data_IF_141332266174
#
_entry.id   IF_141332266174
#
_cell.length_a   1.000
_cell.length_b   1.000
_cell.length_c   1.000
_cell.angle_alpha   90.00
_cell.angle_beta   90.00
_cell.angle_gamma   90.00
#
_symmetry.space_group_name_H-M   'P 1'
#
loop_
_entity.id
_entity.type
_entity.pdbx_description
1 polymer ?
#
# COMPACT_ATOMS: atom_id res chain seq x y z
N UNK A 1 -20.02 10.06 22.44
CA UNK A 1 -19.82 11.39 22.95
C UNK A 1 -18.67 12.09 24.17
N UNK A 2 -17.85 12.15 24.31
CA UNK A 2 -17.08 12.68 25.36
C UNK A 2 -16.25 13.80 24.57
N UNK A 3 -16.27 14.93 25.26
CA UNK A 3 -15.72 16.17 25.01
C UNK A 3 -13.96 16.42 25.50
N UNK A 4 -12.77 16.71 25.11
CA UNK A 4 -12.10 17.08 25.69
C UNK A 4 -11.57 18.58 25.75
N UNK A 5 -11.76 18.83 26.81
CA UNK A 5 -11.31 20.25 27.45
C UNK A 5 -10.23 20.22 28.11
N UNK A 6 -8.51 21.28 27.58
CA UNK A 6 -7.94 21.33 28.11
C UNK A 6 -7.38 22.68 28.14
N UNK A 7 -7.89 23.71 28.72
CA UNK A 7 -7.57 24.87 29.05
C UNK A 7 -6.31 25.27 29.83
N UNK A 8 -5.00 25.25 28.61
CA UNK A 8 -3.72 26.06 29.62
C UNK A 8 -3.38 27.38 29.57
N UNK A 9 -4.08 27.78 30.17
CA UNK A 9 -3.56 29.51 30.63
C UNK A 9 -2.41 30.14 30.05
N UNK A 10 -3.02 30.86 29.47
CA UNK A 10 -2.20 32.68 29.45
C UNK A 10 -1.22 32.94 30.30
N UNK A 11 0.30 33.27 29.97
CA UNK A 11 0.56 34.11 30.96
C UNK A 11 1.41 35.14 29.87
N UNK A 12 0.78 35.92 29.76
CA UNK A 12 1.43 37.27 29.25
C UNK A 12 3.11 37.35 29.62
N UNK A 13 3.81 37.75 29.09
CA UNK A 13 5.17 38.65 29.14
C UNK A 13 5.91 38.58 27.75
N UNK A 14 5.06 39.09 27.38
CA UNK A 14 5.40 40.20 26.09
C UNK A 14 5.58 41.32 27.01
N UNK A 15 6.72 42.34 26.47
CA UNK A 15 7.16 43.14 26.66
C UNK A 15 8.01 43.60 28.02
N UNK A 16 9.08 43.27 27.67
CA UNK A 16 10.33 43.95 28.87
C UNK A 16 11.40 44.84 28.17
N UNK A 17 11.53 45.29 27.56
CA UNK A 17 12.92 46.32 26.95
C UNK A 17 13.53 46.42 28.40
N UNK A 18 14.59 46.18 28.10
CA UNK A 18 15.43 46.34 29.29
C UNK A 18 16.37 47.20 29.28
N UNK A 19 16.95 48.26 28.53
CA UNK A 19 17.68 49.02 28.54
C UNK A 19 17.98 49.98 29.97
N UNK A 20 18.67 49.17 30.65
CA UNK A 20 19.77 49.45 32.30
C UNK A 20 20.81 48.70 31.66
N UNK A 21 21.99 50.08 30.96
CA UNK A 21 23.13 49.78 31.31
C UNK A 21 24.00 50.19 32.93
N UNK A 22 24.73 48.97 33.38
CA UNK A 22 25.48 49.38 34.07
C UNK A 22 26.60 48.02 33.51
N UNK A 23 28.09 48.80 33.94
CA UNK A 23 29.21 48.35 33.50
C UNK A 23 30.09 47.48 34.61
N UNK A 24 30.35 46.30 34.13
CA UNK A 24 31.54 45.76 35.06
C UNK A 24 32.64 45.33 34.08
N UNK A 25 33.65 46.44 33.87
CA UNK A 25 35.24 46.01 33.86
C UNK A 25 35.75 45.21 35.35
N UNK A 26 36.01 43.82 35.06
CA UNK A 26 37.38 42.80 35.05
C UNK A 26 36.91 41.67 35.10
N UNK A 27 38.27 41.62 34.90
CA UNK A 27 38.94 39.48 34.89
C UNK A 27 38.59 38.84 33.56
N UNK A 28 40.17 39.12 32.69
CA UNK A 28 40.31 37.76 31.72
C UNK A 28 40.30 36.21 32.75
N UNK A 29 39.28 35.86 32.77
CA UNK A 29 39.33 34.61 33.12
C UNK A 29 39.18 33.61 32.04
N UNK A 30 40.66 32.63 32.46
CA UNK A 30 40.33 31.48 31.52
C UNK A 30 39.51 30.43 32.14
N UNK A 31 38.16 30.44 31.45
CA UNK A 31 37.18 29.00 31.89
C UNK A 31 36.82 29.02 30.23
N UNK A 32 36.19 28.19 29.62
CA UNK A 32 36.15 27.06 29.95
C UNK A 32 35.95 25.84 28.49
N UNK A 33 36.49 24.68 28.54
CA UNK A 33 36.77 24.01 28.03
C UNK A 33 34.89 23.26 27.45
N UNK A 34 34.55 22.59 29.01
CA UNK A 34 33.29 22.24 28.81
C UNK A 34 31.90 23.05 28.39
N UNK A 35 32.10 24.42 28.23
CA UNK A 35 30.79 24.99 27.79
C UNK A 35 30.88 24.49 25.90
N UNK A 36 32.46 24.51 25.62
CA UNK A 36 31.97 24.43 24.05
C UNK A 36 31.53 22.80 23.91
N UNK A 37 31.94 21.89 24.75
CA UNK A 37 31.70 20.33 24.63
C UNK A 37 30.36 20.49 24.84
N UNK A 38 29.39 20.88 25.31
CA UNK A 38 28.24 21.15 25.61
C UNK A 38 27.21 21.60 24.07
N UNK A 39 27.75 22.81 24.24
CA UNK A 39 27.01 23.45 23.11
C UNK A 39 27.25 22.39 21.74
N UNK A 40 28.35 21.69 21.17
CA UNK A 40 28.65 21.47 19.83
C UNK A 40 27.80 19.67 20.22
N UNK A 41 27.28 19.42 21.48
CA UNK A 41 26.38 18.37 21.91
C UNK A 41 25.07 18.78 21.11
N UNK A 42 24.73 19.72 22.14
CA UNK A 42 23.04 20.22 21.82
C UNK A 42 23.05 20.95 20.42
N UNK A 43 24.22 21.27 18.80
CA UNK A 43 24.06 20.98 18.02
C UNK A 43 24.06 20.20 17.14
N UNK A 44 24.70 18.93 17.54
CA UNK A 44 24.70 17.75 17.10
C UNK A 44 23.33 16.81 17.27
N UNK A 45 22.24 17.35 18.30
CA UNK A 45 21.26 16.91 18.93
C UNK A 45 20.00 17.60 18.30
N UNK A 46 20.57 18.69 17.70
CA UNK A 46 19.62 19.60 16.86
C UNK A 46 19.82 19.22 15.28
N UNK A 47 20.42 18.82 14.85
CA UNK A 47 21.20 18.18 13.63
C UNK A 47 20.52 16.57 13.63
N UNK A 48 20.84 15.76 13.89
CA UNK A 48 19.94 14.42 14.22
C UNK A 48 18.49 14.73 14.36
N UNK A 49 17.56 15.76 15.06
CA UNK A 49 16.60 15.80 15.26
C UNK A 49 15.87 15.91 13.46
N UNK A 50 16.93 17.04 13.02
CA UNK A 50 16.33 17.57 11.92
C UNK A 50 16.61 16.44 10.83
N UNK A 51 17.50 15.29 10.59
CA UNK A 51 17.42 14.07 9.68
C UNK A 51 16.14 13.25 10.34
N UNK A 52 16.30 13.03 11.50
CA UNK A 52 14.44 12.15 12.30
C UNK A 52 13.66 12.79 11.53
N UNK A 53 13.48 13.71 11.66
CA UNK A 53 12.12 14.59 10.87
C UNK A 53 11.53 14.27 9.72
N UNK A 54 12.99 14.64 8.91
CA UNK A 54 12.74 14.28 7.11
C UNK A 54 12.61 13.07 6.71
N UNK A 55 13.63 12.22 7.62
CA UNK A 55 12.80 10.69 7.61
C UNK A 55 11.37 10.40 7.96
N UNK A 56 11.42 11.02 8.97
CA UNK A 56 9.53 10.51 9.27
C UNK A 56 8.79 10.87 8.40
N UNK A 57 9.14 12.32 7.42
CA UNK A 57 8.10 13.21 6.33
C UNK A 57 8.36 11.85 5.06
N UNK A 58 9.89 10.90 4.78
CA UNK A 58 9.84 10.34 3.76
C UNK A 58 8.91 8.97 4.03
N UNK A 59 8.93 8.24 4.95
CA UNK A 59 8.27 7.34 5.41
C UNK A 59 6.75 7.37 5.29
N UNK A 60 6.16 8.73 5.94
CA UNK A 60 4.94 9.09 5.50
C UNK A 60 4.11 9.29 4.02
N UNK A 61 5.29 10.10 2.98
CA UNK A 61 5.46 9.80 1.72
C UNK A 61 4.96 8.35 0.77
N UNK A 62 6.00 7.64 1.70
CA UNK A 62 5.90 6.07 0.91
C UNK A 62 4.81 5.40 1.95
N UNK A 63 4.04 5.34 2.53
CA UNK A 63 2.44 4.75 2.80
C UNK A 63 1.81 5.49 2.41
N UNK A 64 1.80 6.79 1.94
CA UNK A 64 0.61 7.22 0.71
C UNK A 64 0.73 6.76 -0.55
N UNK A 65 1.91 6.37 -1.09
CA UNK A 65 2.04 5.62 -2.26
C UNK A 65 1.42 4.26 -1.71
N UNK A 66 1.81 3.32 -1.56
CA UNK A 66 1.83 2.05 -0.71
C UNK A 66 0.47 2.07 -0.66
N UNK A 67 -0.36 3.18 0.08
CA UNK A 67 -1.51 2.87 0.28
C UNK A 67 -2.70 3.28 -1.39
N UNK A 68 -1.96 4.42 -1.75
CA UNK A 68 -2.83 4.58 -3.58
C UNK A 68 -2.10 3.48 -4.63
N UNK A 69 -1.61 2.35 -4.39
CA UNK A 69 -0.74 1.24 -5.28
C UNK A 69 -1.83 0.54 -5.35
N UNK A 70 -2.20 -0.10 -3.64
CA UNK A 70 -2.73 -1.27 -2.84
C UNK A 70 -4.69 -0.69 -3.77
N UNK A 71 -4.84 -0.27 -3.66
CA UNK A 71 -5.86 0.32 -4.21
C UNK A 71 -6.49 0.30 -5.81
N UNK A 72 -5.12 0.60 -6.60
CA UNK A 72 -5.56 0.33 -7.88
C UNK A 72 -5.55 -0.88 -8.07
N UNK A 73 -4.68 -1.93 -7.41
CA UNK A 73 -4.61 -3.49 -7.82
C UNK A 73 -6.13 -4.50 -7.61
N UNK A 74 -6.68 -3.93 -6.02
CA UNK A 74 -7.96 -3.96 -6.15
C UNK A 74 -8.82 -3.88 -6.88
N UNK A 75 -8.57 -2.37 -7.96
CA UNK A 75 -9.72 -2.29 -8.40
C UNK A 75 -9.37 -3.35 -9.66
N UNK A 76 -8.12 -3.64 -10.10
CA UNK A 76 -7.81 -4.03 -11.81
C UNK A 76 -8.32 -5.89 -11.22
N UNK A 77 -8.87 -6.53 -9.70
CA UNK A 77 -9.29 -7.82 -9.60
C UNK A 77 -10.52 -7.61 -9.82
N UNK A 78 -11.51 -6.64 -9.45
CA UNK A 78 -13.00 -6.67 -9.30
C UNK A 78 -13.80 -7.06 -10.35
N UNK A 79 -13.74 -7.03 -11.50
CA UNK A 79 -14.00 -7.80 -12.69
C UNK A 79 -13.54 -9.26 -12.79
N UNK A 80 -14.50 -10.32 -12.58
CA UNK A 80 -14.22 -11.73 -13.20
C UNK A 80 -14.66 -11.29 -14.74
N UNK A 81 -13.56 -12.36 -15.24
CA UNK A 81 -13.41 -12.18 -16.75
C UNK A 81 -15.49 -12.92 -16.87
N UNK A 82 -15.96 -12.14 -17.70
CA UNK A 82 -17.58 -12.47 -18.14
C UNK A 82 -17.01 -13.67 -18.63
N UNK A 83 -17.56 -15.21 -18.52
CA UNK A 83 -18.14 -16.22 -18.66
C UNK A 83 -18.41 -16.59 -20.37
N UNK A 84 -17.79 -17.11 -20.87
CA UNK A 84 -18.13 -17.31 -22.49
C UNK A 84 -19.65 -17.36 -22.39
N UNK A 85 -20.58 -16.83 -23.07
CA UNK A 85 -21.87 -16.88 -23.40
C UNK A 85 -22.21 -17.78 -24.32
N UNK A 86 -22.23 -19.40 -24.04
CA UNK A 86 -22.35 -20.45 -25.10
C UNK A 86 -23.66 -20.19 -24.83
N UNK A 87 -24.47 -19.75 -26.05
CA UNK A 87 -25.91 -19.17 -26.52
C UNK A 87 -26.29 -20.28 -27.29
N UNK A 88 -25.37 -20.52 -28.37
CA UNK A 88 -25.20 -21.89 -29.27
C UNK A 88 -25.75 -23.07 -28.68
N UNK A 89 -27.26 -23.78 -28.62
CA UNK A 89 -27.76 -24.85 -28.23
C UNK A 89 -26.97 -26.24 -29.24
N UNK A 90 -26.42 -27.08 -28.30
CA UNK A 90 -25.95 -28.87 -28.86
C UNK A 90 -26.38 -29.43 -29.26
N UNK A 91 -26.51 -28.95 -30.88
CA UNK A 91 -27.63 -29.95 -32.08
C UNK A 91 -27.28 -31.28 -31.87
N UNK A 92 -28.18 -32.44 -32.14
CA UNK A 92 -27.37 -33.88 -32.31
C UNK A 92 -27.29 -34.14 -33.53
N UNK A 93 -26.85 -33.13 -34.65
CA UNK A 93 -25.89 -33.15 -35.97
C UNK A 93 -24.73 -33.09 -35.23
N UNK A 94 -24.17 -32.22 -34.65
CA UNK A 94 -23.23 -31.99 -34.13
C UNK A 94 -22.34 -32.75 -33.62
N UNK A 95 -23.03 -33.69 -32.30
CA UNK A 95 -22.37 -34.85 -31.43
C UNK A 95 -22.39 -36.06 -33.01
N UNK A 96 -23.71 -35.85 -33.55
CA UNK A 96 -22.76 -37.34 -34.91
C UNK A 96 -22.00 -36.76 -35.35
N UNK A 97 -21.89 -35.67 -35.85
CA UNK A 97 -20.60 -35.28 -37.08
C UNK A 97 -19.43 -35.37 -36.11
N UNK A 98 -19.28 -34.84 -34.74
CA UNK A 98 -17.78 -35.44 -34.09
C UNK A 98 -17.48 -36.88 -33.64
N UNK A 99 -18.79 -37.56 -33.52
CA UNK A 99 -18.50 -38.83 -33.14
C UNK A 99 -18.12 -39.73 -34.55
N UNK A 100 -18.51 -39.54 -35.73
CA UNK A 100 -18.31 -39.51 -37.09
C UNK A 100 -16.73 -39.20 -37.41
N UNK A 101 -16.41 -38.29 -37.22
CA UNK A 101 -15.05 -37.68 -37.02
C UNK A 101 -14.07 -38.27 -36.29
N UNK A 102 -14.57 -38.88 -35.19
CA UNK A 102 -13.82 -39.28 -34.35
C UNK A 102 -13.44 -41.09 -34.72
N UNK A 103 -14.55 -41.66 -35.17
CA UNK A 103 -14.44 -42.75 -35.66
C UNK A 103 -14.42 -43.09 -37.39
N UNK A 104 -13.82 -41.99 -37.77
CA UNK A 104 -13.73 -42.34 -39.05
C UNK A 104 -12.34 -42.90 -39.72
N UNK A 105 -11.87 -43.65 -38.65
CA UNK A 105 -10.74 -44.27 -39.38
C UNK A 105 -11.12 -46.07 -38.99
N UNK A 106 -12.42 -46.44 -38.75
CA UNK A 106 -12.51 -48.01 -39.18
C UNK A 106 -13.27 -48.27 -40.21
N UNK A 107 -12.11 -48.92 -40.88
CA UNK A 107 -12.72 -49.92 -42.03
C UNK A 107 -13.42 -50.98 -41.95
N UNK A 108 -15.15 -50.71 -41.89
CA UNK A 108 -15.86 -50.93 -41.03
C UNK A 108 -16.57 -52.28 -42.36
N UNK A 109 -15.74 -53.12 -43.06
CA UNK A 109 -15.63 -54.11 -43.55
C UNK A 109 -15.56 -55.32 -42.92
N UNK A 110 -15.23 -55.71 -41.40
CA UNK A 110 -15.33 -56.67 -40.54
C UNK A 110 -16.47 -55.83 -39.73
N UNK A 111 -17.74 -56.65 -40.04
CA UNK A 111 -18.33 -57.72 -39.13
C UNK A 111 -18.70 -57.36 -37.77
N UNK A 112 -19.57 -56.03 -36.89
CA UNK A 112 -20.48 -56.56 -35.63
C UNK A 112 -21.44 -55.31 -35.96
N UNK A 113 -22.02 -55.63 -35.99
CA UNK A 113 -23.54 -54.89 -36.17
C UNK A 113 -23.96 -54.94 -34.42
N UNK A 114 -23.40 -55.06 -33.39
CA UNK A 114 -23.30 -54.62 -32.08
C UNK A 114 -23.64 -53.32 -31.59
N UNK A 115 -24.60 -52.48 -32.09
CA UNK A 115 -25.34 -51.36 -31.38
C UNK A 115 -26.66 -51.45 -31.22
N UNK A 116 -26.38 -52.03 -29.70
CA UNK A 116 -27.58 -52.52 -28.48
C UNK A 116 -29.10 -51.83 -28.78
N UNK A 117 -29.67 -52.34 -29.92
CA UNK A 117 -31.34 -52.66 -30.17
C UNK A 117 -31.94 -52.57 -28.30
N UNK A 118 -31.83 -51.47 -27.54
CA UNK A 118 -32.58 -50.95 -26.48
C UNK A 118 -33.98 -51.59 -26.99
N UNK A 119 -34.56 -52.59 -26.51
CA UNK A 119 -35.95 -52.95 -26.69
C UNK A 119 -36.51 -52.10 -25.65
N UNK A 120 -37.61 -51.52 -25.75
CA UNK A 120 -38.55 -51.21 -25.03
C UNK A 120 -39.52 -52.12 -25.12
N UNK A 121 -39.84 -52.64 -23.82
CA UNK A 121 -41.47 -52.98 -23.40
C UNK A 121 -41.65 -52.13 -22.89
#
# INVERSE_FOLDING_TARGET
>A
MSTNNNNNNNNNNGDIDNDELQQQDNEEHQQQPQVSTFNEQLRQIREQQQVIDKQNQLLQQHIQLINQQSQQQLNNHSTPPSSPNITTPITSAAITNTIKKSLGKTNTDDTDHQLLQCHLF
#
